data_IF_315345460538
#
_entry.id   IF_315345460538
#
_cell.length_a   1.000
_cell.length_b   1.000
_cell.length_c   1.000
_cell.angle_alpha   90.00
_cell.angle_beta   90.00
_cell.angle_gamma   90.00
#
_symmetry.space_group_name_H-M   'P 1'
#
loop_
_entity.id
_entity.type
_entity.pdbx_description
1 polymer ?
#
# COMPACT_ATOMS: atom_id res chain seq x y z
N UNK A 1 13.42 -0.24 -19.76
CA UNK A 1 13.90 -1.25 -19.45
C UNK A 1 14.13 -1.45 -17.68
N UNK A 2 14.87 -0.33 -17.13
CA UNK A 2 15.11 -0.20 -16.02
C UNK A 2 16.16 -1.74 -15.04
N UNK A 3 17.12 -2.27 -15.87
CA UNK A 3 17.39 -3.14 -15.18
C UNK A 3 18.53 -3.67 -14.42
N UNK A 4 18.83 -4.47 -13.39
CA UNK A 4 19.90 -4.27 -12.56
C UNK A 4 20.87 -4.89 -13.26
N UNK A 5 22.14 -3.72 -12.88
CA UNK A 5 23.10 -4.09 -13.73
C UNK A 5 23.90 -5.53 -13.83
N UNK A 6 23.39 -6.71 -13.12
CA UNK A 6 24.20 -8.10 -13.55
C UNK A 6 22.97 -8.69 -14.59
N UNK A 7 21.99 -8.47 -15.23
CA UNK A 7 20.79 -8.57 -16.12
C UNK A 7 21.51 -7.76 -17.49
N UNK A 8 21.99 -6.62 -17.10
CA UNK A 8 22.28 -5.59 -18.28
C UNK A 8 23.43 -6.36 -18.47
N UNK A 9 24.96 -6.61 -17.53
CA UNK A 9 25.64 -7.56 -18.03
C UNK A 9 25.74 -8.52 -19.12
N UNK A 10 24.41 -9.37 -18.51
CA UNK A 10 24.33 -10.82 -19.23
C UNK A 10 23.82 -10.31 -21.21
N UNK A 11 22.98 -9.37 -20.62
CA UNK A 11 22.37 -8.59 -22.24
C UNK A 11 23.49 -8.31 -22.95
N UNK A 12 24.31 -7.57 -22.30
CA UNK A 12 26.05 -7.07 -22.99
C UNK A 12 26.61 -8.00 -24.26
N UNK A 13 26.47 -9.09 -23.03
CA UNK A 13 27.51 -10.59 -23.89
C UNK A 13 26.62 -10.81 -24.33
N UNK A 14 25.21 -11.00 -25.23
CA UNK A 14 24.49 -11.78 -25.97
C UNK A 14 25.16 -11.47 -27.81
N UNK A 15 24.72 -11.92 -28.60
CA UNK A 15 25.37 -12.04 -29.68
C UNK A 15 24.34 -11.22 -30.41
N UNK A 16 25.54 -10.30 -31.05
CA UNK A 16 24.61 -9.41 -32.36
C UNK A 16 23.48 -9.69 -32.97
N UNK A 17 23.38 -10.51 -33.01
CA UNK A 17 21.63 -11.00 -33.76
C UNK A 17 20.70 -11.31 -32.67
N UNK A 18 20.85 -11.51 -31.29
CA UNK A 18 19.73 -11.69 -30.26
C UNK A 18 19.38 -9.62 -30.21
N UNK A 19 20.60 -8.88 -30.12
CA UNK A 19 20.41 -7.64 -30.02
C UNK A 19 19.41 -6.85 -30.80
N UNK A 20 19.77 -7.28 -31.77
CA UNK A 20 18.93 -6.59 -32.94
C UNK A 20 17.43 -7.15 -33.33
N UNK A 21 17.63 -8.49 -32.73
CA UNK A 21 16.12 -8.60 -32.86
C UNK A 21 15.07 -8.21 -31.64
N UNK A 22 15.44 -8.20 -30.20
CA UNK A 22 15.50 -7.40 -28.97
C UNK A 22 15.33 -5.38 -29.64
N UNK A 23 15.94 -4.88 -30.36
CA UNK A 23 15.69 -3.30 -30.75
C UNK A 23 14.55 -3.62 -32.05
N UNK A 24 14.53 -4.56 -32.98
CA UNK A 24 12.99 -4.46 -33.41
C UNK A 24 12.03 -5.21 -33.02
N UNK A 25 12.14 -5.84 -31.59
CA UNK A 25 10.68 -5.84 -31.28
C UNK A 25 10.12 -5.13 -30.06
N UNK A 26 10.99 -4.42 -29.59
CA UNK A 26 10.48 -2.70 -28.64
C UNK A 26 10.48 -1.85 -29.96
N UNK A 27 11.01 -1.85 -30.87
CA UNK A 27 9.97 -0.89 -31.56
C UNK A 27 8.63 -1.28 -32.21
N UNK A 28 8.23 -2.49 -32.48
CA UNK A 28 7.49 -3.14 -32.71
C UNK A 28 6.27 -2.74 -31.49
N UNK A 29 6.56 -3.07 -30.46
CA UNK A 29 5.49 -2.89 -28.70
C UNK A 29 5.74 -1.32 -29.15
N UNK A 30 6.51 -0.84 -29.59
CA UNK A 30 6.09 0.77 -29.28
C UNK A 30 4.99 1.50 -30.21
N UNK A 31 5.62 0.73 -31.87
CA UNK A 31 4.41 0.92 -32.83
C UNK A 31 2.65 0.25 -32.67
N UNK A 32 2.86 -0.56 -32.30
CA UNK A 32 1.28 -1.67 -32.30
C UNK A 32 0.72 -1.22 -30.88
N UNK A 33 1.34 -0.92 -29.61
CA UNK A 33 0.84 -0.45 -28.51
C UNK A 33 0.65 0.88 -27.88
N UNK A 34 0.60 1.77 -28.40
CA UNK A 34 0.26 2.96 -27.79
C UNK A 34 -0.22 3.24 -26.61
N UNK A 35 0.08 3.14 -25.05
CA UNK A 35 -0.32 3.69 -24.30
C UNK A 35 -0.73 4.24 -23.93
N UNK A 36 -2.09 4.96 -23.39
CA UNK A 36 -2.34 6.12 -22.94
C UNK A 36 -1.75 7.03 -22.09
N UNK A 37 -1.76 8.34 -22.08
CA UNK A 37 -0.69 9.10 -21.42
C UNK A 37 -1.60 8.81 -19.61
N UNK A 38 -0.17 8.97 -19.01
CA UNK A 38 -0.78 8.86 -17.48
C UNK A 38 -1.96 9.75 -17.22
N UNK A 39 -1.94 11.48 -17.69
CA UNK A 39 -2.86 12.12 -17.81
C UNK A 39 -4.98 11.79 -17.31
N UNK A 40 -4.74 10.84 -18.92
CA UNK A 40 -5.67 9.98 -19.34
C UNK A 40 -5.99 9.18 -17.70
N UNK A 41 -5.48 8.60 -17.03
CA UNK A 41 -5.91 7.57 -16.02
C UNK A 41 -6.00 8.44 -14.95
N UNK A 42 -5.19 9.69 -15.13
CA UNK A 42 -5.34 10.62 -13.55
C UNK A 42 -6.22 11.41 -13.83
N UNK A 43 -7.18 11.58 -14.78
CA UNK A 43 -8.38 12.46 -14.82
C UNK A 43 -9.38 11.68 -14.69
N UNK A 44 -9.26 10.56 -14.68
CA UNK A 44 -10.45 9.30 -14.62
C UNK A 44 -10.35 9.59 -13.22
N UNK A 45 -9.07 9.31 -12.52
CA UNK A 45 -8.88 8.58 -11.04
C UNK A 45 -9.71 10.00 -10.25
N UNK A 46 -9.54 11.20 -10.72
CA UNK A 46 -9.85 12.36 -9.61
C UNK A 46 -11.39 12.48 -9.84
N UNK A 47 -12.31 12.04 -10.77
CA UNK A 47 -13.47 11.73 -10.67
C UNK A 47 -14.20 11.09 -9.60
N UNK A 48 -13.28 9.62 -9.31
CA UNK A 48 -14.03 8.92 -8.89
C UNK A 48 -13.81 9.35 -7.06
N UNK A 49 -13.04 10.42 -6.83
CA UNK A 49 -13.02 11.23 -5.25
C UNK A 49 -13.83 12.42 -5.51
N UNK A 50 -14.86 12.77 -6.07
CA UNK A 50 -15.62 13.49 -5.79
C UNK A 50 -16.93 12.89 -6.22
N UNK A 51 -18.12 12.65 -5.71
CA UNK A 51 -19.58 12.30 -5.16
C UNK A 51 -19.84 12.84 -6.70
N UNK A 52 -20.02 14.54 -6.21
CA UNK A 52 -20.80 14.85 -7.05
C UNK A 52 -20.31 15.11 -8.51
N UNK A 53 -19.03 15.17 -8.76
CA UNK A 53 -18.47 14.95 -10.22
C UNK A 53 -18.67 13.46 -11.04
N UNK A 54 -18.59 12.56 -9.80
CA UNK A 54 -18.65 10.88 -10.56
C UNK A 54 -20.19 11.29 -11.17
N UNK A 55 -21.35 11.68 -10.25
CA UNK A 55 -22.49 11.63 -10.96
C UNK A 55 -23.11 12.26 -11.97
N UNK A 56 -22.17 13.54 -12.76
CA UNK A 56 -21.94 14.40 -13.76
C UNK A 56 -21.44 14.05 -14.90
N UNK A 57 -19.89 12.78 -14.26
CA UNK A 57 -19.04 12.55 -15.22
C UNK A 57 -19.41 10.90 -15.80
N UNK A 58 -20.19 10.34 -14.97
CA UNK A 58 -20.12 8.69 -15.22
C UNK A 58 -19.91 8.30 -17.11
N UNK A 59 -21.09 8.83 -18.00
CA UNK A 59 -20.47 8.60 -19.34
C UNK A 59 -19.11 8.80 -20.11
N UNK A 60 -18.02 9.42 -19.08
CA UNK A 60 -16.79 9.31 -19.56
C UNK A 60 -15.96 9.00 -19.12
N UNK A 61 -16.18 7.73 -17.86
CA UNK A 61 -15.72 6.61 -17.47
C UNK A 61 -15.94 5.62 -18.33
N UNK A 62 -16.89 5.85 -19.25
CA UNK A 62 -16.87 4.26 -20.80
C UNK A 62 -17.05 3.39 -19.63
N UNK A 63 -18.07 3.17 -18.54
CA UNK A 63 -18.62 2.13 -17.60
C UNK A 63 -17.57 1.67 -16.92
N UNK A 64 -15.89 1.40 -17.25
CA UNK A 64 -15.06 1.33 -16.26
C UNK A 64 -14.97 1.65 -14.53
N UNK A 65 -14.48 0.73 -14.19
CA UNK A 65 -14.39 0.49 -12.28
C UNK A 65 -13.26 1.36 -12.09
N UNK A 66 -13.16 1.49 -11.02
CA UNK A 66 -12.12 2.42 -10.31
C UNK A 66 -11.17 1.54 -9.50
N UNK A 67 -11.68 0.32 -9.93
CA UNK A 67 -10.63 -0.52 -9.51
C UNK A 67 -9.43 -1.53 -10.63
N UNK A 68 -10.99 -1.43 -11.86
CA UNK A 68 -10.02 -1.12 -13.28
C UNK A 68 -9.16 -0.37 -13.79
N UNK A 69 -9.48 0.75 -13.49
CA UNK A 69 -8.51 1.53 -14.20
C UNK A 69 -7.23 2.23 -12.70
N UNK A 70 -7.41 1.54 -11.51
CA UNK A 70 -6.20 1.47 -10.65
C UNK A 70 -5.42 0.35 -11.33
N UNK A 71 -5.80 -1.43 -11.73
CA UNK A 71 -5.16 -2.21 -12.27
C UNK A 71 -4.33 -1.49 -13.99
N UNK A 72 -4.79 -0.60 -14.19
CA UNK A 72 -4.29 -0.16 -15.53
C UNK A 72 -3.19 0.56 -15.23
N UNK A 73 -3.19 1.43 -14.23
CA UNK A 73 -2.02 2.52 -13.53
C UNK A 73 -0.97 1.33 -13.20
N UNK A 74 -1.72 0.47 -11.97
CA UNK A 74 -0.03 -0.84 -11.42
C UNK A 74 0.81 -1.16 -12.71
N UNK A 75 -0.55 -1.38 -13.84
CA UNK A 75 0.27 -2.52 -14.54
C UNK A 75 1.67 -1.53 -15.78
N UNK A 76 0.53 -0.48 -15.78
CA UNK A 76 1.67 0.70 -16.66
C UNK A 76 3.14 0.93 -15.67
N UNK A 77 2.43 1.15 -14.78
CA UNK A 77 3.93 1.81 -13.66
C UNK A 77 5.22 0.31 -13.53
N UNK A 78 4.82 -0.93 -13.79
CA UNK A 78 4.83 -2.20 -13.87
C UNK A 78 5.88 -2.48 -14.84
N UNK A 79 5.63 -2.32 -16.18
CA UNK A 79 5.65 -2.82 -17.50
C UNK A 79 6.12 -1.48 -18.69
N UNK A 80 5.68 -0.59 -18.35
CA UNK A 80 5.52 0.56 -19.12
C UNK A 80 7.41 1.27 -19.12
N UNK A 81 7.84 1.67 -20.16
CA UNK A 81 8.68 2.07 -20.13
C UNK A 81 9.41 3.60 -19.17
N UNK A 82 10.54 3.38 -18.55
CA UNK A 82 10.79 4.58 -17.79
C UNK A 82 10.32 5.99 -17.89
N UNK A 83 10.31 5.98 -19.29
CA UNK A 83 9.53 7.39 -19.62
C UNK A 83 8.60 7.57 -19.10
N UNK A 84 7.63 6.86 -19.63
CA UNK A 84 6.03 6.66 -18.82
C UNK A 84 5.95 6.64 -17.63
N UNK A 85 7.06 6.44 -16.34
CA UNK A 85 6.74 6.76 -14.71
C UNK A 85 7.27 7.85 -14.71
N UNK A 86 8.14 8.45 -15.55
CA UNK A 86 8.89 9.92 -15.49
C UNK A 86 7.37 10.77 -15.58
N UNK A 87 6.92 10.63 -16.97
CA UNK A 87 5.76 11.39 -17.12
C UNK A 87 4.54 11.47 -16.09
N UNK A 88 4.35 10.26 -15.37
CA UNK A 88 3.55 10.17 -14.13
C UNK A 88 3.83 10.57 -13.01
N UNK A 89 5.13 10.93 -12.89
CA UNK A 89 5.67 11.71 -12.06
C UNK A 89 5.74 13.42 -12.07
N UNK A 90 6.10 13.84 -13.63
CA UNK A 90 5.99 14.96 -13.32
C UNK A 90 5.27 15.60 -13.21
N UNK A 91 5.84 17.29 -13.03
CA UNK A 91 4.51 18.38 -12.14
C UNK A 91 3.78 18.00 -13.02
N UNK A 92 3.47 18.13 -14.34
CA UNK A 92 2.08 18.55 -14.59
C UNK A 92 1.38 17.21 -14.75
N UNK A 93 1.51 16.26 -14.58
CA UNK A 93 1.02 15.30 -14.07
C UNK A 93 0.26 14.58 -12.54
N UNK A 94 1.35 15.10 -11.94
CA UNK A 94 1.43 14.95 -10.81
C UNK A 94 1.45 13.64 -9.68
N UNK A 95 1.28 12.55 -10.52
CA UNK A 95 0.21 11.32 -10.73
C UNK A 95 0.59 11.06 -8.92
N UNK A 96 1.71 10.77 -8.16
CA UNK A 96 2.13 10.56 -7.32
C UNK A 96 1.44 11.09 -6.23
N UNK A 97 0.89 12.44 -6.22
CA UNK A 97 -0.03 12.81 -5.46
C UNK A 97 -1.27 12.65 -5.70
N UNK A 98 -2.19 12.71 -6.88
CA UNK A 98 -3.26 12.30 -7.18
C UNK A 98 -3.64 10.71 -6.14
N UNK A 99 -2.80 10.12 -6.82
CA UNK A 99 -2.84 8.67 -6.24
C UNK A 99 -2.78 8.47 -4.53
N UNK A 100 -1.82 9.08 -4.10
CA UNK A 100 -1.92 9.43 -2.32
C UNK A 100 -2.88 9.80 -1.72
N UNK A 101 -3.88 10.68 -2.40
CA UNK A 101 -4.79 11.83 -1.92
C UNK A 101 -5.86 10.50 -2.86
N UNK A 102 -5.89 9.78 -3.24
CA UNK A 102 -6.87 8.97 -3.96
C UNK A 102 -7.07 7.65 -2.83
N UNK A 103 -5.88 7.23 -2.71
CA UNK A 103 -5.71 6.11 -1.08
C UNK A 103 -6.14 6.67 -0.07
N UNK A 104 -5.79 7.59 0.84
CA UNK A 104 -5.74 8.39 1.41
C UNK A 104 -7.31 8.89 1.77
N UNK A 105 -8.22 8.68 0.69
CA UNK A 105 -9.84 9.04 1.14
C UNK A 105 -10.35 7.95 1.07
N UNK A 106 -10.31 6.68 0.38
CA UNK A 106 -10.59 5.36 0.19
C UNK A 106 -9.61 5.12 2.04
N UNK A 107 -9.18 5.10 2.40
CA UNK A 107 -9.12 5.00 3.97
C UNK A 107 -9.27 5.46 5.13
N UNK A 108 -9.80 6.98 4.95
CA UNK A 108 -10.75 7.63 5.59
C UNK A 108 -12.19 6.90 5.70
N UNK A 109 -12.46 6.99 4.41
CA UNK A 109 -13.80 6.04 4.43
C UNK A 109 -14.02 4.37 4.76
N UNK A 110 -12.56 3.74 4.56
CA UNK A 110 -12.65 2.63 5.61
C UNK A 110 -12.80 2.57 7.02
N UNK A 111 -11.98 3.52 7.63
CA UNK A 111 -11.63 3.67 9.32
C UNK A 111 -13.00 4.33 9.68
N UNK A 112 -13.96 4.98 8.73
CA UNK A 112 -14.95 5.58 9.46
C UNK A 112 -16.15 4.54 9.45
N UNK A 113 -15.77 3.44 8.58
CA UNK A 113 -16.68 1.90 8.25
C UNK A 113 -16.45 1.05 10.15
N UNK A 114 -15.22 1.35 10.30
CA UNK A 114 -14.96 0.67 11.19
C UNK A 114 -15.24 0.76 12.68
N UNK A 115 -15.00 2.32 12.63
CA UNK A 115 -15.77 2.78 13.81
C UNK A 115 -17.07 2.55 14.32
N UNK A 116 -18.14 2.26 13.11
CA UNK A 116 -19.14 2.90 13.23
C UNK A 116 -20.05 1.19 13.63
N UNK A 117 -19.03 0.35 12.92
CA UNK A 117 -19.60 -1.28 13.24
C UNK A 117 -19.09 -1.36 14.82
N UNK A 118 -18.15 -0.37 15.34
CA UNK A 118 -17.59 -0.85 16.54
C UNK A 118 -19.19 -0.36 17.65
N UNK A 119 -19.89 0.54 17.18
CA UNK A 119 -20.64 1.09 17.76
C UNK A 119 -21.74 0.60 18.38
N UNK A 120 -22.43 -0.21 17.05
CA UNK A 120 -23.50 -0.87 16.70
C UNK A 120 -23.35 -2.30 17.75
N UNK A 121 -22.52 -2.75 17.87
CA UNK A 121 -21.89 -4.01 18.80
C UNK A 121 -22.00 -3.75 20.25
N UNK A 122 -22.78 -2.67 20.57
CA UNK A 122 -23.18 -2.20 22.18
C UNK A 122 -23.19 -3.50 23.26
N UNK A 123 -22.01 -3.80 23.80
CA UNK A 123 -22.12 -4.46 25.05
C UNK A 123 -21.84 -3.05 26.48
N UNK A 124 -22.53 -3.04 26.68
CA UNK A 124 -22.70 -2.10 28.08
C UNK A 124 -22.17 -2.86 29.28
N UNK A 125 -20.89 -2.53 29.83
CA UNK A 125 -20.26 -2.56 30.98
C UNK A 125 -20.78 -2.42 32.15
N UNK A 126 -21.63 -3.19 32.80
CA UNK A 126 -22.23 -3.19 34.26
C UNK A 126 -20.97 -3.30 34.86
N UNK A 127 -21.52 -1.85 35.56
CA UNK A 127 -20.30 -1.23 36.68
C UNK A 127 -20.35 -2.49 37.66
N UNK A 128 -19.29 -3.46 38.29
CA UNK A 128 -18.65 -3.64 39.92
C UNK A 128 -18.15 -4.80 39.19
N UNK A 129 -16.56 -4.48 39.21
CA UNK A 129 -15.32 -4.79 39.58
C UNK A 129 -14.03 -3.54 40.14
N UNK A 130 -13.83 -3.38 41.01
CA UNK A 130 -13.20 -2.58 41.28
C UNK A 130 -11.17 -3.14 41.05
N UNK A 131 -10.66 -4.00 40.03
CA UNK A 131 -9.55 -4.46 40.15
C UNK A 131 -9.28 -4.67 38.72
N UNK A 132 -9.41 -3.99 37.97
CA UNK A 132 -8.62 -3.62 36.93
C UNK A 132 -8.48 -2.20 36.02
N UNK A 133 -7.85 -1.42 36.67
CA UNK A 133 -7.80 0.50 36.07
C UNK A 133 -6.99 0.14 35.13
N UNK A 134 -7.29 -0.72 33.31
CA UNK A 134 -6.93 -0.41 32.31
C UNK A 134 -8.05 -0.56 31.36
N UNK A 135 -8.74 0.69 31.63
CA UNK A 135 -9.99 1.42 30.91
C UNK A 135 -9.65 2.33 29.55
N UNK A 136 -9.97 2.32 28.29
CA UNK A 136 -10.70 2.81 27.43
C UNK A 136 -10.32 3.78 27.16
N UNK A 137 -9.42 4.09 25.93
CA UNK A 137 -9.17 5.14 24.80
C UNK A 137 -8.65 4.51 23.37
N UNK A 138 -8.61 3.63 23.67
CA UNK A 138 -8.02 2.45 22.19
C UNK A 138 -9.04 2.43 21.11
N UNK A 139 -9.06 2.60 19.99
CA UNK A 139 -10.32 1.98 18.72
C UNK A 139 -10.42 1.08 19.12
N UNK A 140 -11.17 0.27 19.53
CA UNK A 140 -11.40 -1.26 19.04
C UNK A 140 -11.32 -1.64 17.84
N UNK A 141 -10.55 -1.60 16.79
CA UNK A 141 -10.92 -2.39 15.51
C UNK A 141 -10.56 -3.29 15.43
N UNK A 142 -11.97 -3.69 14.98
CA UNK A 142 -12.75 -5.40 15.17
C UNK A 142 -12.35 -5.71 13.37
N UNK A 143 -11.46 -6.92 13.35
CA UNK A 143 -10.54 -7.31 12.12
C UNK A 143 -11.50 -8.34 11.89
N UNK A 144 -12.76 -8.52 11.42
CA UNK A 144 -14.02 -9.07 10.82
C UNK A 144 -12.75 -10.01 9.77
N UNK A 145 -12.55 -11.14 9.79
CA UNK A 145 -11.88 -12.03 8.78
C UNK A 145 -12.69 -12.85 7.88
N UNK A 146 -12.91 -12.37 6.58
CA UNK A 146 -14.18 -13.06 5.69
C UNK A 146 -13.59 -14.79 5.73
N UNK A 147 -13.52 -15.45 6.31
CA UNK A 147 -12.89 -16.70 5.94
C UNK A 147 -14.71 -17.48 5.12
N UNK A 148 -13.55 -17.59 3.63
CA UNK A 148 -14.67 -18.23 2.88
C UNK A 148 -15.58 -19.79 3.58
N UNK A 149 -16.54 -19.76 3.55
CA UNK A 149 -17.26 -21.28 4.03
C UNK A 149 -17.39 -22.17 2.67
N UNK A 150 -16.33 -23.14 2.98
CA UNK A 150 -16.34 -23.82 2.11
C UNK A 150 -17.48 -25.19 2.92
N UNK A 151 -18.53 -24.75 2.28
CA UNK A 151 -19.34 -25.74 2.17
C UNK A 151 -19.33 -27.46 1.65
N UNK A 152 -18.73 -28.16 2.71
CA UNK A 152 -18.56 -29.78 2.42
C UNK A 152 -19.83 -30.38 2.44
N UNK A 153 -20.16 -31.19 1.26
CA UNK A 153 -21.30 -31.93 0.64
C UNK A 153 -20.51 -32.57 -0.85
N UNK A 154 -20.70 -34.02 0.14
CA UNK A 154 -20.89 -35.42 -1.18
C UNK A 154 -20.48 -35.82 -2.24
N UNK A 155 -19.73 -36.86 -2.07
CA UNK A 155 -18.86 -37.33 -3.53
C UNK A 155 -19.59 -38.34 -4.33
N UNK A 156 -19.36 -38.55 -5.45
CA UNK A 156 -19.14 -39.90 -5.79
C UNK A 156 -18.04 -40.25 -6.49
N UNK A 157 -17.24 -41.50 -6.71
CA UNK A 157 -16.81 -42.49 -7.12
C UNK A 157 -16.37 -42.32 -8.79
N UNK A 158 -15.39 -42.61 -8.88
CA UNK A 158 -15.21 -43.63 -10.26
C UNK A 158 -13.43 -43.80 -9.88
N UNK A 159 -13.22 -45.26 -10.54
CA UNK A 159 -11.80 -45.79 -10.75
C UNK A 159 -11.06 -45.50 -11.69
N UNK A 160 -9.66 -45.83 -11.90
CA UNK A 160 -8.64 -46.57 -13.29
C UNK A 160 -7.43 -45.52 -13.31
N UNK A 161 -6.31 -45.57 -13.27
CA UNK A 161 -5.92 -46.59 -12.92
C UNK A 161 -4.55 -46.90 -13.55
N UNK A 162 -3.43 -47.06 -12.96
CA UNK A 162 -1.67 -47.34 -13.66
C UNK A 162 -0.78 -46.03 -13.74
N UNK A 163 0.38 -46.21 -13.27
CA UNK A 163 1.46 -46.47 -12.12
C UNK A 163 2.84 -46.17 -13.05
N UNK A 164 3.81 -46.43 -11.61
CA UNK A 164 5.23 -46.38 -11.76
C UNK A 164 5.72 -44.71 -12.25
N UNK A 165 6.95 -44.33 -11.68
CA UNK A 165 8.11 -45.42 -10.77
C UNK A 165 8.90 -43.76 -10.29
N UNK A 166 9.58 -44.13 -9.61
CA UNK A 166 10.69 -44.02 -9.05
C UNK A 166 11.40 -43.02 -9.37
N UNK A 167 12.18 -41.77 -8.26
CA UNK A 167 13.37 -42.03 -7.83
C UNK A 167 13.64 -40.71 -6.81
N UNK A 168 14.80 -41.38 -5.39
CA UNK A 168 15.23 -40.85 -5.00
C UNK A 168 16.51 -39.64 -5.26
N UNK A 169 16.51 -38.80 -4.33
CA UNK A 169 18.06 -38.34 -3.70
C UNK A 169 17.50 -36.32 -3.51
N UNK A 170 18.13 -36.16 -2.94
CA UNK A 170 18.98 -36.28 -1.07
C UNK A 170 19.71 -34.99 -1.07
N UNK A 171 19.33 -34.56 -0.09
CA UNK A 171 20.59 -33.66 1.29
C UNK A 171 21.55 -32.27 0.59
N UNK A 172 20.93 -30.83 0.66
CA UNK A 172 22.16 -30.60 1.61
C UNK A 172 22.11 -28.94 1.56
N UNK A 173 21.79 -28.27 2.76
CA UNK A 173 21.45 -26.85 3.68
C UNK A 173 22.95 -25.98 3.36
N UNK A 174 22.76 -25.36 3.32
CA UNK A 174 24.17 -23.89 3.22
C UNK A 174 23.61 -22.41 2.96
N UNK A 175 23.49 -21.74 4.41
CA UNK A 175 23.63 -20.27 4.73
C UNK A 175 24.42 -19.66 4.19
N UNK A 176 23.78 -18.58 3.83
CA UNK A 176 25.24 -17.53 3.29
C UNK A 176 24.32 -16.35 3.48
N UNK A 177 25.27 -15.56 4.69
CA UNK A 177 24.70 -13.67 5.33
C UNK A 177 26.05 -13.36 4.06
N UNK A 178 25.46 -12.54 3.36
CA UNK A 178 26.60 -11.50 2.49
C UNK A 178 26.41 -10.18 3.09
N UNK A 179 27.42 -10.03 3.96
CA UNK A 179 27.41 -8.32 4.77
C UNK A 179 28.44 -7.49 3.78
N UNK A 180 28.05 -6.19 2.73
CA UNK A 180 28.85 -5.56 2.06
C UNK A 180 29.02 -4.27 2.68
N UNK A 181 30.53 -4.37 3.64
CA UNK A 181 30.89 -3.03 4.01
C UNK A 181 31.12 -2.01 2.82
N UNK A 182 31.02 -0.78 2.65
CA UNK A 182 31.29 -0.44 1.48
C UNK A 182 32.19 1.04 2.63
N UNK A 183 33.56 1.34 2.07
CA UNK A 183 34.46 1.73 2.65
C UNK A 183 34.34 2.99 1.78
N UNK A 184 33.80 4.22 2.41
CA UNK A 184 33.85 5.57 1.85
C UNK A 184 35.35 6.27 2.49
N UNK A 185 36.35 6.84 0.77
CA UNK A 185 36.87 7.93 1.02
C UNK A 185 36.79 8.78 -0.22
N UNK A 186 36.26 9.76 0.12
CA UNK A 186 36.56 10.91 -0.07
C UNK A 186 36.03 12.31 0.02
N UNK A 187 37.31 13.11 0.84
CA UNK A 187 36.58 14.61 0.93
C UNK A 187 36.84 15.78 0.05
N UNK A 188 35.36 16.49 0.34
CA UNK A 188 35.53 18.00 -0.31
C UNK A 188 35.37 18.28 1.02
N UNK A 189 35.80 19.44 1.55
CA UNK A 189 35.35 20.47 2.36
C UNK A 189 34.58 21.51 2.03
N UNK A 190 33.88 22.19 2.76
CA UNK A 190 33.08 23.15 2.61
C UNK A 190 32.08 24.11 3.80
N UNK A 191 32.92 24.37 4.55
CA UNK A 191 32.03 25.02 5.97
C UNK A 191 31.37 26.45 5.68
N UNK A 192 30.05 26.32 6.00
CA UNK A 192 29.89 27.81 6.42
C UNK A 192 28.48 27.88 7.57
N UNK A 193 28.14 27.71 8.73
CA UNK A 193 28.58 28.79 9.99
C UNK A 193 26.82 28.89 10.24
N UNK A 194 26.84 29.14 11.17
CA UNK A 194 25.25 28.91 11.95
C UNK A 194 24.84 30.12 12.23
N UNK A 195 23.30 30.47 12.98
CA UNK A 195 23.00 31.53 13.60
C UNK A 195 21.34 31.98 12.96
N UNK A 196 20.06 31.91 13.43
CA UNK A 196 19.91 32.87 14.81
C UNK A 196 18.10 32.20 14.86
N UNK A 197 18.52 31.83 15.75
CA UNK A 197 16.91 31.99 16.66
C UNK A 197 15.78 32.62 16.13
N UNK A 198 14.65 31.81 16.46
CA UNK A 198 13.62 32.15 16.90
C UNK A 198 12.18 31.98 17.24
N UNK A 199 11.90 31.86 18.44
CA UNK A 199 10.78 30.76 19.54
C UNK A 199 9.26 31.66 18.88
N UNK A 200 8.69 31.13 18.36
CA UNK A 200 7.13 31.60 19.02
C UNK A 200 5.81 30.34 19.53
N UNK A 201 5.62 30.35 20.48
CA UNK A 201 4.71 29.78 21.04
C UNK A 201 3.65 30.80 20.78
N UNK A 202 2.50 29.76 19.98
CA UNK A 202 1.37 30.82 20.30
C UNK A 202 0.40 29.28 21.14
N UNK A 203 -0.04 30.09 22.30
CA UNK A 203 -1.21 29.60 23.12
C UNK A 203 -2.86 30.06 22.55
N UNK A 204 -3.61 28.89 22.82
CA UNK A 204 -4.66 29.25 22.37
C UNK A 204 -5.47 28.60 23.30
N UNK A 205 -5.87 28.41 24.38
CA UNK A 205 -7.14 28.32 25.01
C UNK A 205 -8.47 27.62 24.54
N UNK A 206 -8.36 27.03 25.37
CA UNK A 206 -10.02 25.61 25.37
C UNK A 206 -11.08 26.50 25.17
N UNK A 207 -12.41 25.89 24.42
CA UNK A 207 -13.46 26.51 24.82
C UNK A 207 -14.25 25.66 24.62
N UNK A 208 -15.29 25.18 25.57
CA UNK A 208 -16.23 23.58 25.42
C UNK A 208 -17.41 24.34 24.64
N UNK A 209 -17.60 23.77 23.23
CA UNK A 209 -18.51 23.96 22.60
C UNK A 209 -19.64 22.91 22.32
N UNK A 210 -20.59 23.03 22.93
CA UNK A 210 -21.84 21.96 22.96
C UNK A 210 -21.89 20.92 21.41
N UNK A 211 -22.01 19.83 21.34
CA UNK A 211 -22.13 18.30 20.38
C UNK A 211 -23.59 19.19 19.66
N UNK A 212 -23.83 19.48 18.44
CA UNK A 212 -25.02 19.30 18.29
C UNK A 212 -24.96 18.30 16.76
N UNK A 213 -26.11 17.40 17.38
CA UNK A 213 -26.47 15.84 16.53
C UNK A 213 -26.67 16.25 15.60
N UNK A 214 -25.54 15.31 14.51
CA UNK A 214 -25.31 15.34 13.00
C UNK A 214 -26.05 13.42 12.96
N UNK A 215 -27.18 14.17 12.22
CA UNK A 215 -27.89 12.82 11.66
C UNK A 215 -27.84 12.63 10.05
N UNK A 216 -26.70 12.91 9.59
CA UNK A 216 -26.56 12.87 8.21
C UNK A 216 -25.08 11.67 7.70
N UNK A 217 -25.20 11.47 8.85
CA UNK A 217 -24.10 10.55 8.59
C UNK A 217 -24.21 8.86 8.19
N UNK A 218 -25.20 8.81 8.12
CA UNK A 218 -25.97 7.94 7.74
C UNK A 218 -26.80 7.14 6.30
N UNK A 219 -26.35 8.16 5.25
CA UNK A 219 -26.55 8.52 3.95
C UNK A 219 -25.15 7.97 3.01
N UNK A 220 -23.89 7.21 3.73
CA UNK A 220 -22.53 7.13 2.76
C UNK A 220 -22.71 5.93 2.18
N UNK A 221 -23.38 4.85 3.14
CA UNK A 221 -23.41 2.98 3.02
C UNK A 221 -24.49 2.98 2.47
N UNK A 222 -25.49 3.45 2.05
CA UNK A 222 -26.75 2.98 1.11
C UNK A 222 -26.60 3.28 -0.18
N UNK A 223 -26.26 2.66 -1.39
CA UNK A 223 -26.50 2.70 -3.06
C UNK A 223 -25.68 3.86 -3.36
N UNK A 224 -24.38 3.25 -3.29
CA UNK A 224 -23.05 4.22 -4.42
C UNK A 224 -22.18 2.76 -4.98
N UNK A 225 -23.43 2.94 -6.34
CA UNK A 225 -23.05 2.45 -7.35
C UNK A 225 -21.63 3.31 -8.21
N UNK A 226 -20.05 3.17 -7.82
CA UNK A 226 -19.34 3.85 -7.82
C UNK A 226 -18.01 3.52 -7.14
N UNK A 227 -17.64 2.94 -6.20
CA UNK A 227 -16.79 2.67 -5.61
C UNK A 227 -17.17 1.51 -4.95
N UNK A 228 -17.23 0.29 -5.88
CA UNK A 228 -17.84 -1.13 -5.66
C UNK A 228 -17.30 -1.79 -4.31
N UNK A 229 -15.14 -1.68 -4.75
CA UNK A 229 -14.68 -2.20 -3.77
C UNK A 229 -13.32 -1.45 -3.09
N UNK A 230 -14.15 -0.83 -2.14
CA UNK A 230 -13.17 -0.22 -1.46
C UNK A 230 -11.62 -0.76 -0.99
N UNK A 231 -11.71 -1.88 -0.75
CA UNK A 231 -10.74 -3.02 0.06
C UNK A 231 -9.92 -2.99 -1.37
N UNK A 232 -10.72 -3.83 -2.52
CA UNK A 232 -9.56 -3.95 -3.79
C UNK A 232 -9.25 -2.39 -4.34
N UNK A 233 -9.81 -1.38 -4.06
CA UNK A 233 -8.74 -0.25 -4.72
C UNK A 233 -7.52 0.25 -3.95
N UNK A 234 -7.91 -0.13 -2.19
CA UNK A 234 -6.63 0.23 -1.33
C UNK A 234 -5.66 -0.77 -1.63
N UNK A 235 -6.35 -2.26 -2.17
CA UNK A 235 -5.01 -2.93 -2.34
C UNK A 235 -4.17 -2.92 -3.93
N UNK A 236 -5.02 -2.54 -4.55
CA UNK A 236 -4.32 -1.96 -5.94
C UNK A 236 -3.82 -1.13 -5.85
N UNK A 237 -3.84 0.39 -5.45
CA UNK A 237 -3.18 1.12 -4.72
C UNK A 237 -2.10 1.45 -4.16
N UNK A 238 -2.06 0.49 -3.29
CA UNK A 238 -0.63 -0.25 -2.09
C UNK A 238 0.28 -0.66 -3.69
N UNK A 239 -0.30 -1.57 -4.26
CA UNK A 239 0.53 -2.09 -5.59
C UNK A 239 0.92 -0.99 -6.28
N UNK A 240 0.42 -0.10 -6.50
CA UNK A 240 0.86 0.77 -7.25
C UNK A 240 1.87 1.85 -6.69
N UNK A 241 2.11 2.27 -5.69
CA UNK A 241 3.55 2.41 -4.52
C UNK A 241 4.36 0.99 -4.80
N UNK A 242 4.17 0.56 -4.79
CA UNK A 242 5.20 -0.88 -5.03
C UNK A 242 6.05 -0.50 -6.43
N UNK A 243 5.05 -0.64 -7.30
CA UNK A 243 5.26 -0.56 -8.37
C UNK A 243 6.12 0.38 -8.47
N UNK A 244 6.13 1.89 -8.21
CA UNK A 244 6.86 3.09 -8.06
C UNK A 244 7.98 2.41 -7.23
N UNK A 245 8.20 2.32 -5.51
CA UNK A 245 9.23 1.80 -5.27
C UNK A 245 10.79 1.15 -5.95
N UNK A 246 9.96 0.16 -7.00
CA UNK A 246 10.91 -0.55 -7.65
C UNK A 246 11.46 -0.18 -8.67
N UNK A 247 10.85 0.94 -9.15
CA UNK A 247 11.54 1.65 -10.54
C UNK A 247 12.96 3.07 -9.68
N UNK A 248 13.78 3.39 -10.05
CA UNK A 248 14.78 4.13 -9.38
C UNK A 248 14.11 5.51 -9.48
N UNK A 249 13.10 6.09 -10.40
CA UNK A 249 12.63 7.76 -10.21
C UNK A 249 11.63 7.84 -9.11
N UNK A 250 10.83 6.89 -8.60
CA UNK A 250 9.67 6.22 -8.15
C UNK A 250 9.98 6.11 -6.73
N UNK A 251 11.29 5.79 -6.64
CA UNK A 251 11.55 5.55 -5.16
C UNK A 251 11.90 6.58 -4.57
N UNK A 252 12.62 7.73 -5.35
CA UNK A 252 13.14 8.75 -4.87
C UNK A 252 11.47 9.20 -4.70
N UNK A 253 10.91 9.50 -5.29
CA UNK A 253 9.41 10.18 -5.26
C UNK A 253 9.12 9.70 -4.10
N UNK A 254 8.35 8.89 -4.15
CA UNK A 254 7.65 7.69 -2.65
C UNK A 254 8.62 8.20 -1.45
N UNK A 255 9.62 8.18 -0.98
CA UNK A 255 10.67 8.09 -0.31
C UNK A 255 10.75 9.72 -0.03
N UNK A 256 10.56 10.49 -0.85
CA UNK A 256 10.36 12.39 -0.24
C UNK A 256 8.65 12.35 0.41
N UNK A 257 8.12 11.67 -0.11
CA UNK A 257 6.51 12.16 0.07
C UNK A 257 6.11 11.09 1.22
N UNK A 258 5.92 11.80 2.40
CA UNK A 258 5.66 11.56 3.54
C UNK A 258 4.26 11.13 3.88
N UNK A 259 3.53 11.42 3.23
CA UNK A 259 2.06 11.09 3.39
C UNK A 259 2.09 9.81 2.16
N UNK A 260 2.94 9.47 1.36
CA UNK A 260 2.82 8.31 0.78
C UNK A 260 3.41 7.02 1.60
N UNK A 261 4.60 7.01 2.41
CA UNK A 261 4.78 6.11 3.58
C UNK A 261 3.56 6.37 4.78
N UNK A 262 3.38 7.23 4.89
CA UNK A 262 2.00 6.97 5.73
C UNK A 262 1.06 6.15 5.61
N UNK A 263 0.59 6.06 4.07
CA UNK A 263 -0.42 5.44 3.46
C UNK A 263 -0.06 4.07 3.38
N UNK A 264 1.08 3.92 3.17
CA UNK A 264 1.57 2.88 3.03
C UNK A 264 1.47 1.70 5.02
N UNK A 265 1.74 2.53 5.98
CA UNK A 265 1.37 1.93 7.40
C UNK A 265 0.10 2.15 7.17
N UNK A 266 -0.75 2.90 7.16
CA UNK A 266 -2.23 2.86 7.44
C UNK A 266 -2.58 1.86 6.96
N UNK A 267 -2.24 1.29 5.69
CA UNK A 267 -3.05 -0.01 5.04
C UNK A 267 -2.57 -1.57 5.53
N UNK A 268 -2.27 -1.32 7.04
CA UNK A 268 -2.33 -2.39 7.87
C UNK A 268 -3.78 -2.34 8.15
N UNK A 269 -4.25 -1.45 8.43
CA UNK A 269 -5.68 -2.01 8.56
C UNK A 269 -6.63 -2.18 7.44
N UNK A 270 -6.56 -2.76 6.43
CA UNK A 270 -6.62 -3.69 5.82
C UNK A 270 -7.12 -4.87 6.07
N UNK A 271 -8.29 -5.50 5.74
CA UNK A 271 -9.00 -6.79 6.05
C UNK A 271 -8.08 -7.82 5.33
N UNK A 272 -7.65 -7.84 4.44
CA UNK A 272 -6.86 -9.03 3.96
C UNK A 272 -5.33 -9.10 4.43
N UNK A 273 -4.64 -10.27 4.99
CA UNK A 273 -4.16 -10.51 5.25
C UNK A 273 -2.47 -9.95 4.10
N UNK A 274 -3.06 -10.71 3.00
CA UNK A 274 -2.21 -10.59 1.90
C UNK A 274 -1.79 -8.54 1.58
N UNK A 275 -2.85 -8.37 1.35
CA UNK A 275 -2.52 -6.31 1.97
C UNK A 275 -1.47 -6.24 2.86
N UNK A 276 -1.91 -7.09 4.43
CA UNK A 276 -0.84 -6.56 5.63
C UNK A 276 0.45 -7.45 5.03
N UNK A 277 0.57 -8.27 4.44
CA UNK A 277 2.21 -8.60 3.96
C UNK A 277 2.89 -7.61 3.35
N UNK A 278 2.15 -7.62 1.82
CA UNK A 278 2.58 -6.81 1.38
C UNK A 278 3.41 -5.15 1.73
N UNK A 279 2.74 -5.26 2.73
CA UNK A 279 2.70 -3.27 3.42
C UNK A 279 3.90 -3.94 4.38
N UNK A 280 4.06 -4.52 5.21
CA UNK A 280 5.00 -5.16 5.89
C UNK A 280 6.47 -5.31 5.09
N UNK A 281 6.63 -5.85 3.71
CA UNK A 281 7.54 -6.31 2.60
C UNK A 281 7.93 -5.53 2.13
N UNK A 282 7.46 -3.88 1.64
CA UNK A 282 7.49 -2.71 1.45
C UNK A 282 8.05 -2.00 2.27
N UNK A 283 7.65 -1.90 3.91
CA UNK A 283 8.11 -0.84 4.93
C UNK A 283 9.71 -1.52 5.18
N UNK A 284 9.88 -3.08 5.10
CA UNK A 284 11.27 -3.61 5.57
C UNK A 284 12.13 -3.28 4.71
N UNK A 285 12.04 -3.10 3.32
CA UNK A 285 12.56 -2.77 2.22
C UNK A 285 12.99 -1.47 2.40
N UNK A 286 11.79 -0.06 2.82
CA UNK A 286 12.18 1.44 2.58
C UNK A 286 13.12 1.33 3.93
N UNK A 287 12.76 0.51 5.30
CA UNK A 287 13.74 0.79 6.36
C UNK A 287 15.27 0.06 6.44
N UNK A 288 15.42 -0.11 4.99
CA UNK A 288 16.80 -0.59 4.53
C UNK A 288 17.37 0.33 3.83
N UNK A 289 16.97 1.49 3.36
CA UNK A 289 17.41 2.61 2.67
C UNK A 289 18.18 3.58 3.87
N UNK A 290 18.86 4.22 3.73
CA UNK A 290 19.34 5.50 4.44
C UNK A 290 18.62 6.74 4.82
N UNK A 291 18.54 6.82 6.11
CA UNK A 291 17.03 7.80 6.53
C UNK A 291 15.65 6.85 7.08
N UNK A 292 15.72 5.75 6.16
CA UNK A 292 14.10 5.19 6.04
C UNK A 292 13.85 4.46 7.06
N UNK A 293 14.29 4.46 8.44
CA UNK A 293 14.10 3.83 9.80
C UNK A 293 13.56 5.11 10.77
N UNK A 294 13.55 6.36 10.24
CA UNK A 294 13.16 7.87 10.83
C UNK A 294 11.77 8.16 10.07
N UNK A 295 11.80 7.76 9.11
CA UNK A 295 10.53 7.79 7.76
C UNK A 295 9.46 6.87 8.45
N UNK A 296 9.86 5.95 8.20
CA UNK A 296 9.24 4.36 8.89
C UNK A 296 8.35 5.15 10.44
N UNK A 297 9.04 5.13 11.44
CA UNK A 297 8.78 5.43 12.66
C UNK A 297 8.10 7.00 12.81
N UNK A 298 8.18 8.19 12.22
CA UNK A 298 7.79 9.00 12.14
C UNK A 298 6.54 8.95 11.58
N UNK A 299 6.10 8.01 10.81
CA UNK A 299 4.74 7.66 9.78
C UNK A 299 4.02 6.47 10.84
N UNK A 300 4.59 6.02 11.68
CA UNK A 300 4.15 4.98 12.85
C UNK A 300 3.77 6.19 14.37
N UNK A 301 4.30 7.01 14.70
CA UNK A 301 4.13 8.19 15.42
C UNK A 301 2.38 8.50 14.73
N UNK A 302 2.58 9.04 13.71
CA UNK A 302 1.50 9.53 13.16
C UNK A 302 0.12 8.88 13.47
N UNK A 303 0.56 7.43 13.05
CA UNK A 303 -0.38 6.30 12.91
C UNK A 303 -1.24 6.14 14.74
N UNK A 304 -0.19 6.39 15.31
CA UNK A 304 -0.48 5.86 17.03
C UNK A 304 -1.09 6.94 17.25
N UNK A 305 -1.06 8.39 17.41
CA UNK A 305 -1.70 9.58 17.03
C UNK A 305 -3.16 9.31 16.71
N UNK A 306 -3.29 9.22 15.36
CA UNK A 306 -4.59 9.42 14.87
C UNK A 306 -5.45 8.17 15.18
N UNK A 307 -4.92 7.04 15.45
CA UNK A 307 -5.69 6.01 15.69
C UNK A 307 -5.94 5.71 17.27
N UNK A 308 -5.53 6.68 18.29
CA UNK A 308 -5.69 6.63 19.40
C UNK A 308 -4.76 5.23 20.12
N UNK A 309 -3.34 5.03 19.54
CA UNK A 309 -2.81 3.51 20.01
C UNK A 309 -2.38 4.23 21.24
N UNK A 310 -2.23 3.18 22.39
CA UNK A 310 -1.21 3.88 23.86
C UNK A 310 0.24 3.40 23.66
N UNK A 311 0.28 2.10 22.90
CA UNK A 311 1.41 2.07 22.30
C UNK A 311 1.82 2.09 20.92
N UNK A 312 2.94 2.62 20.54
CA UNK A 312 3.45 2.08 18.70
C UNK A 312 3.56 0.94 18.57
N UNK A 313 2.66 0.63 17.34
CA UNK A 313 2.77 -0.55 17.27
C UNK A 313 1.53 -1.54 17.53
N UNK A 314 0.94 -0.84 18.40
CA UNK A 314 -0.32 -2.07 18.76
C UNK A 314 -0.96 -2.68 18.03
N UNK A 315 -1.35 -1.89 17.34
CA UNK A 315 -2.66 -2.70 16.26
C UNK A 315 -2.03 -3.84 15.87
N UNK A 316 -0.39 -3.47 14.66
CA UNK A 316 0.24 -4.70 14.18
C UNK A 316 0.47 -5.42 14.97
N UNK A 317 0.78 -5.40 16.45
CA UNK A 317 1.21 -7.10 16.95
C UNK A 317 -0.27 -7.26 17.30
N UNK A 318 -1.32 -6.38 18.01
CA UNK A 318 -2.67 -7.07 17.60
C UNK A 318 -2.91 -7.65 16.32
N UNK A 319 -2.51 -7.70 15.00
CA UNK A 319 -2.92 -8.31 13.73
C UNK A 319 -1.98 -9.55 14.21
N UNK A 320 -0.30 -9.38 14.40
CA UNK A 320 -0.02 -11.28 14.21
C UNK A 320 0.12 -11.75 15.46
N UNK A 321 -0.92 -11.99 16.61
CA UNK A 321 -1.66 -12.27 17.27
C UNK A 321 -3.16 -13.17 17.29
N UNK A 322 -3.55 -12.82 16.26
CA UNK A 322 -4.99 -13.22 15.96
C UNK A 322 -5.25 -14.61 15.75
N UNK A 323 -5.67 -15.38 15.82
CA UNK A 323 -6.00 -16.55 15.60
C UNK A 323 -6.21 -16.66 14.49
N UNK A 324 -5.69 -17.71 13.19
CA UNK A 324 -5.84 -18.01 11.94
C UNK A 324 -5.39 -17.11 11.01
N UNK A 325 -4.18 -17.03 11.61
CA UNK A 325 -3.34 -15.91 10.79
C UNK A 325 -2.49 -16.56 9.77
N UNK A 326 -2.75 -16.09 7.84
CA UNK A 326 -1.77 -16.25 7.44
C UNK A 326 -0.25 -16.85 7.43
N UNK A 327 0.30 -17.65 6.91
CA UNK A 327 1.50 -17.74 7.13
C UNK A 327 2.86 -17.08 6.42
N UNK A 328 2.39 -16.69 5.63
CA UNK A 328 2.85 -15.77 4.46
C UNK A 328 2.67 -14.33 5.51
N UNK A 329 1.70 -14.00 6.23
CA UNK A 329 1.68 -12.74 6.80
C UNK A 329 2.60 -12.83 8.08
N UNK A 330 2.74 -14.10 8.94
CA UNK A 330 3.31 -14.05 9.50
C UNK A 330 5.40 -13.91 9.55
N UNK A 331 5.74 -14.79 7.83
CA UNK A 331 7.02 -14.66 7.83
C UNK A 331 7.22 -13.04 7.66
N UNK A 332 6.37 -11.99 7.09
CA UNK A 332 6.93 -10.51 6.62
C UNK A 332 6.56 -10.00 8.34
N UNK A 333 5.89 -10.38 9.25
CA UNK A 333 6.10 -10.11 9.81
C UNK A 333 7.31 -10.41 10.87
N UNK A 334 7.99 -11.00 11.04
CA UNK A 334 9.36 -11.33 11.39
C UNK A 334 10.55 -10.94 10.78
#
# INVERSE_FOLDING_TARGET
MDLPPDKMRTLRNCDLKKKWDLVCDQRKFSVDHSVPDPSIYLEKLKIYMDRKTLKKKKKYLSGESSTTLLKHIEISLRTNTIDWVRAFLAPQCDGLRVLVDYISFLQDSLFAVLINSSEENGIVPSSSNPDLSYSQTAVNIQFINSSTNVSSGGGQQQQGGGGGTHNQLGTSGGSSTCSLQTNLNNNTNTTMNSSIYSNNRDDLSFTSGKLKNSHNSRKLYSSSKGIDHIDDDIHVGICCLRALLNNKFGVVAVFSNRQAIYCIVRAILHPSFKTKALVLDMLSAIVTLTDGHELVLGAFNKFRSAYNEIFRFQTLVRCFKCPGVNVDFLASCI
#
